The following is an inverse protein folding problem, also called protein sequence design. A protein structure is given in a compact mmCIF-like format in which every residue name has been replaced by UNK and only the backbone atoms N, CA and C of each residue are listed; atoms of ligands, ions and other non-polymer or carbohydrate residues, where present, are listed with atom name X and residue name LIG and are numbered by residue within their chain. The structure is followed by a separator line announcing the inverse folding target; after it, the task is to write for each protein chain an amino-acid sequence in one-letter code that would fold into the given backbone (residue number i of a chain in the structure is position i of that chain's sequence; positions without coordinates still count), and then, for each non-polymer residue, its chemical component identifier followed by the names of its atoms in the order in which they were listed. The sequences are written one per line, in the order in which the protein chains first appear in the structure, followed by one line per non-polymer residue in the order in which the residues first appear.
data_IF_344309525251
#
_entry.id   IF_344309525251
#
_cell.length_a   1.000
_cell.length_b   1.000
_cell.length_c   1.000
_cell.angle_alpha   90.00
_cell.angle_beta   90.00
_cell.angle_gamma   90.00
#
_symmetry.space_group_name_H-M   'P 1'
#
loop_
_entity.id
_entity.type
_entity.pdbx_description
1 polymer ?
#
# COMPACT_ATOMS: atom_id res chain seq x y z
N UNK A 1 8.18 3.26 -4.79
CA UNK A 1 8.41 1.71 -4.21
C UNK A 1 7.17 1.28 -4.17
N UNK A 2 6.13 1.35 -3.28
CA UNK A 2 5.36 -0.42 -3.63
C UNK A 2 4.91 -0.44 -4.66
N UNK A 3 4.20 0.30 -5.72
CA UNK A 3 3.58 0.54 -6.56
C UNK A 3 4.60 -0.37 -7.84
N UNK A 4 5.86 -0.46 -7.77
CA UNK A 4 6.65 -1.52 -9.00
C UNK A 4 6.51 -2.75 -8.04
N UNK A 5 7.10 -2.77 -6.67
CA UNK A 5 6.68 -4.10 -6.19
C UNK A 5 5.63 -4.56 -6.53
N UNK A 6 4.21 -4.16 -6.57
CA UNK A 6 2.70 -4.62 -6.82
C UNK A 6 3.05 -4.95 -8.41
N UNK A 7 3.14 -4.08 -9.06
CA UNK A 7 3.54 -4.60 -10.74
C UNK A 7 4.31 -5.59 -10.94
N UNK A 8 5.71 -5.78 -10.60
CA UNK A 8 6.58 -6.73 -10.85
C UNK A 8 5.92 -8.13 -10.05
N UNK A 9 5.30 -8.39 -9.09
CA UNK A 9 4.71 -9.52 -8.48
C UNK A 9 3.23 -9.58 -9.10
N UNK A 10 2.76 -9.12 -9.84
CA UNK A 10 0.90 -8.93 -10.74
C UNK A 10 1.51 -9.42 -11.83
N UNK A 11 3.21 -9.03 -12.68
CA UNK A 11 3.40 -9.46 -14.13
C UNK A 11 4.39 -10.86 -13.98
N UNK A 12 4.35 -11.56 -13.01
CA UNK A 12 4.65 -12.96 -12.66
C UNK A 12 6.27 -13.02 -12.55
N UNK A 13 7.22 -11.84 -12.70
CA UNK A 13 8.04 -11.65 -12.46
C UNK A 13 8.93 -12.09 -11.47
N UNK A 14 8.18 -11.79 -10.16
CA UNK A 14 8.63 -12.22 -8.54
C UNK A 14 7.09 -12.67 -8.40
N UNK A 15 7.39 -13.97 -7.19
CA UNK A 15 5.84 -14.28 -6.35
C UNK A 15 5.62 -13.34 -5.30
N UNK A 16 6.63 -13.08 -5.07
CA UNK A 16 6.27 -11.49 -3.14
C UNK A 16 6.99 -10.68 -3.66
N UNK A 17 7.08 -9.77 -2.57
CA UNK A 17 8.47 -8.15 -2.30
C UNK A 17 8.05 -7.45 -1.21
N UNK A 18 9.10 -7.06 -0.50
CA UNK A 18 9.31 -6.18 0.53
C UNK A 18 9.70 -5.22 0.07
N UNK A 19 8.82 -3.80 0.30
CA UNK A 19 8.99 -2.67 0.13
C UNK A 19 9.35 -1.84 1.21
N UNK A 20 10.69 -1.82 0.95
CA UNK A 20 11.80 -0.84 2.58
C UNK A 20 11.50 0.71 1.72
N UNK A 21 10.51 1.32 2.77
CA UNK A 21 9.91 2.74 2.04
C UNK A 21 9.74 3.78 2.87
N UNK A 22 10.52 4.97 3.03
CA UNK A 22 9.90 6.11 3.66
C UNK A 22 9.50 7.39 2.73
N UNK A 23 8.43 8.29 3.15
CA UNK A 23 7.70 8.33 4.46
C UNK A 23 7.11 7.09 4.88
N UNK A 24 5.94 6.56 5.99
CA UNK A 24 4.93 5.89 6.29
C UNK A 24 3.69 6.34 5.79
N UNK A 25 2.87 5.29 5.96
CA UNK A 25 1.61 5.44 5.17
C UNK A 25 0.72 5.47 5.54
N UNK A 26 0.21 4.50 6.43
CA UNK A 26 -1.36 4.07 7.22
C UNK A 26 -1.83 5.04 8.09
N UNK A 27 -1.10 5.91 8.43
CA UNK A 27 -1.90 6.91 9.26
C UNK A 27 -2.58 8.51 8.12
N UNK A 28 -1.97 8.35 6.92
CA UNK A 28 -2.25 9.13 6.10
C UNK A 28 -4.12 9.27 4.99
N UNK A 29 -4.73 10.20 5.94
CA UNK A 29 -6.38 9.95 5.30
C UNK A 29 -6.33 11.18 4.49
N UNK A 30 -7.83 10.43 3.34
CA UNK A 30 -8.06 11.42 2.24
C UNK A 30 -7.05 13.05 2.01
N UNK A 31 -7.39 13.48 3.29
CA UNK A 31 -7.69 15.08 3.17
C UNK A 31 -6.37 15.69 4.33
N UNK A 32 -5.62 14.36 4.94
CA UNK A 32 -4.66 15.11 5.85
C UNK A 32 -3.54 13.94 5.95
N UNK A 33 -2.35 14.67 5.93
CA UNK A 33 -1.15 13.77 6.78
C UNK A 33 -1.33 13.87 8.43
N UNK A 34 -0.34 12.72 8.87
CA UNK A 34 -0.64 12.45 10.31
C UNK A 34 0.55 11.39 10.47
N UNK A 35 0.87 11.09 11.87
CA UNK A 35 1.88 10.44 12.23
C UNK A 35 3.07 9.89 11.48
N UNK A 36 3.90 11.05 10.78
CA UNK A 36 4.63 10.90 9.64
C UNK A 36 4.65 10.59 8.55
N UNK A 37 2.87 10.19 8.10
CA UNK A 37 2.01 9.20 7.08
C UNK A 37 1.79 10.61 5.91
N UNK A 38 2.78 11.32 4.99
CA UNK A 38 2.33 12.13 3.80
C UNK A 38 1.04 11.58 2.89
N UNK A 39 1.07 10.37 2.69
CA UNK A 39 0.33 9.54 1.64
C UNK A 39 -0.10 7.82 2.02
N UNK A 40 -0.81 7.28 1.85
CA UNK A 40 -0.95 5.95 2.35
C UNK A 40 -0.44 4.86 1.13
N UNK A 41 0.36 4.80 1.59
CA UNK A 41 1.41 3.88 0.37
C UNK A 41 0.24 2.79 0.28
N UNK A 42 -0.11 1.70 0.90
CA UNK A 42 -0.76 0.79 1.34
C UNK A 42 -2.21 0.99 0.53
N UNK A 43 -2.83 2.03 1.16
CA UNK A 43 -4.37 2.17 0.39
C UNK A 43 -3.82 2.78 -1.35
N UNK A 44 -3.17 3.35 -1.97
CA UNK A 44 -2.58 3.73 -2.75
C UNK A 44 -2.64 2.29 -3.77
N UNK A 45 -1.65 0.98 -3.24
CA UNK A 45 -1.47 0.11 -3.56
C UNK A 45 -2.98 -0.83 -3.94
N UNK A 46 -3.61 -0.85 -2.70
CA UNK A 46 -5.00 -1.84 -2.71
C UNK A 46 -5.72 -0.83 -4.16
N UNK A 47 -5.99 0.35 -3.87
CA UNK A 47 -6.52 0.83 -5.22
C UNK A 47 -6.22 0.47 -6.45
N UNK A 48 -5.06 0.47 -6.87
CA UNK A 48 -4.20 0.24 -7.66
C UNK A 48 -4.74 -1.25 -8.52
N UNK A 49 -4.58 -2.01 -7.18
CA UNK A 49 -5.12 -3.71 -7.71
C UNK A 49 -6.29 -3.52 -8.29
N UNK A 50 -7.35 -2.90 -7.73
CA UNK A 50 -8.79 -3.63 -7.66
C UNK A 50 -8.90 -2.37 -8.83
N UNK A 51 -8.52 -1.43 -8.86
CA UNK A 51 -9.22 -0.19 -10.39
C UNK A 51 -8.42 -0.64 -11.46
N UNK A 52 -6.85 -1.08 -11.27
CA UNK A 52 -6.17 -1.63 -12.60
C UNK A 52 -5.91 -2.91 -12.93
N UNK A 53 -5.25 -3.11 -12.50
CA UNK A 53 -5.32 -4.49 -12.16
C UNK A 53 -6.55 -5.54 -12.26
N UNK A 54 -7.49 -5.37 -11.71
CA UNK A 54 -9.21 -5.51 -11.36
C UNK A 54 -9.11 -6.57 -10.89
N UNK A 55 -8.38 -7.45 -9.58
CA UNK A 55 -8.66 -7.77 -8.66
C UNK A 55 -10.24 -7.33 -8.20
N UNK A 56 -11.15 -8.71 -8.22
CA UNK A 56 -12.18 -8.55 -6.93
C UNK A 56 -12.06 -8.36 -5.60
N UNK A 57 -10.72 -8.37 -4.99
CA UNK A 57 -10.63 -8.46 -3.44
C UNK A 57 -9.38 -8.27 -3.45
N UNK A 58 -8.71 -7.44 -2.28
CA UNK A 58 -7.72 -7.06 -1.59
C UNK A 58 -7.70 -7.50 0.05
N UNK A 59 -6.72 -7.78 0.69
CA UNK A 59 -6.44 -7.69 2.04
C UNK A 59 -5.65 -6.99 2.78
N UNK A 60 -5.90 -5.66 3.33
CA UNK A 60 -4.38 -5.47 4.21
C UNK A 60 -4.39 -5.95 5.62
N UNK A 61 -3.14 -6.11 5.94
CA UNK A 61 -3.00 -6.70 7.23
C UNK A 61 -1.94 -5.50 7.75
N UNK A 62 -2.11 -4.86 8.58
CA UNK A 62 -1.63 -3.66 9.48
C UNK A 62 -1.10 -4.69 10.77
N UNK A 63 0.21 -4.65 10.54
CA UNK A 63 0.44 -5.45 12.05
C UNK A 63 1.27 -3.97 13.18
N UNK A 64 1.68 -2.72 12.56
CA UNK A 64 2.08 -1.74 12.89
C UNK A 64 1.84 -1.51 14.64
N UNK A 65 2.71 -1.44 15.76
CA UNK A 65 1.80 -1.26 17.16
C UNK A 65 0.71 0.01 16.96
N UNK A 66 0.47 0.93 16.16
CA UNK A 66 -0.29 1.87 15.86
C UNK A 66 -1.37 1.86 14.93
N UNK A 67 -2.59 2.09 15.46
CA UNK A 67 -4.07 1.61 14.46
C UNK A 67 -3.90 2.59 13.20
N UNK A 68 -3.63 2.03 12.30
CA UNK A 68 -3.96 2.76 10.77
C UNK A 68 -5.10 2.90 10.47
N UNK A 69 -5.30 4.31 11.30
CA UNK A 69 -6.17 5.36 11.16
C UNK A 69 -6.54 5.93 9.78
N UNK A 70 -6.02 6.18 8.65
CA UNK A 70 -5.97 6.76 7.29
C UNK A 70 -6.56 5.98 6.28
#
# INVERSE_FOLDING_TARGET
GILRAVKLIMSGEFQNGFALVRPPGHHAGKYNAGGFCIFNNIAIAAKYLLETVRLERVLILDIDAHHGNG
#
